data_IF_085700781909
#
_entry.id   IF_085700781909
#
_cell.length_a   1.000
_cell.length_b   1.000
_cell.length_c   1.000
_cell.angle_alpha   90.00
_cell.angle_beta   90.00
_cell.angle_gamma   90.00
#
_symmetry.space_group_name_H-M   'P 1'
#
loop_
_entity.id
_entity.type
_entity.pdbx_description
1 polymer ?
#
# COMPACT_ATOMS: atom_id res chain seq x y z
N UNK A 1 26.46 19.42 -18.94
CA UNK A 1 26.29 18.58 -18.91
C UNK A 1 24.57 19.26 -18.86
N UNK A 2 23.76 18.56 -19.98
CA UNK A 2 22.29 18.63 -20.08
C UNK A 2 21.76 18.22 -18.52
N UNK A 3 20.27 18.79 -18.02
CA UNK A 3 19.62 18.80 -16.99
C UNK A 3 18.56 18.00 -17.48
N UNK A 4 18.57 17.13 -17.14
CA UNK A 4 17.14 16.13 -17.51
C UNK A 4 16.29 16.67 -16.84
N UNK A 5 15.22 17.74 -17.40
CA UNK A 5 13.98 18.22 -16.86
C UNK A 5 13.29 16.85 -16.65
N UNK A 6 12.87 16.47 -15.14
CA UNK A 6 11.67 16.20 -14.87
C UNK A 6 10.21 16.19 -15.08
N UNK A 7 9.84 15.85 -16.54
CA UNK A 7 8.71 15.69 -16.51
C UNK A 7 7.42 14.98 -15.64
N UNK A 8 7.50 15.69 -14.33
CA UNK A 8 6.70 15.50 -13.17
C UNK A 8 5.27 14.76 -13.43
N UNK A 9 4.22 15.26 -13.95
CA UNK A 9 3.35 14.87 -14.41
C UNK A 9 2.96 13.79 -15.19
N UNK A 10 3.76 13.65 -16.32
CA UNK A 10 3.05 12.58 -17.15
C UNK A 10 4.18 10.95 -16.78
N UNK A 11 4.93 11.23 -16.16
CA UNK A 11 6.04 10.36 -15.37
C UNK A 11 5.01 9.77 -14.11
N UNK A 12 4.65 10.48 -13.08
CA UNK A 12 3.77 10.48 -11.96
C UNK A 12 2.59 9.60 -12.59
N UNK A 13 2.09 10.11 -13.56
CA UNK A 13 0.28 9.02 -14.06
C UNK A 13 1.20 7.62 -14.81
N UNK A 14 1.71 7.77 -15.07
CA UNK A 14 2.59 6.09 -16.15
C UNK A 14 3.24 6.01 -14.62
N UNK A 15 4.00 6.29 -13.55
CA UNK A 15 4.19 5.12 -12.64
C UNK A 15 2.68 4.94 -11.88
N UNK A 16 1.60 5.50 -11.72
CA UNK A 16 0.47 5.29 -11.16
C UNK A 16 -0.41 4.33 -11.39
N UNK A 17 -0.23 4.80 -13.03
CA UNK A 17 -1.13 3.34 -13.81
C UNK A 17 -0.07 1.79 -13.94
N UNK A 18 0.83 1.71 -13.57
CA UNK A 18 2.17 0.86 -13.56
C UNK A 18 1.45 0.02 -12.36
N UNK A 19 1.04 1.19 -11.66
CA UNK A 19 1.01 0.83 -9.77
C UNK A 19 -0.06 0.12 -10.04
N UNK A 20 -1.42 0.47 -10.07
CA UNK A 20 -2.75 0.15 -10.78
C UNK A 20 -3.05 -1.27 -10.92
N UNK A 21 -1.58 -1.80 -11.98
CA UNK A 21 -1.91 -3.24 -12.15
C UNK A 21 -1.25 -4.39 -11.91
N UNK A 22 -0.46 -3.87 -10.97
CA UNK A 22 0.44 -5.27 -10.07
C UNK A 22 -0.36 -6.14 -9.56
N UNK A 23 -1.50 -6.43 -9.49
CA UNK A 23 -2.04 -7.86 -8.75
C UNK A 23 -1.20 -8.71 -9.55
N UNK A 24 -0.67 -8.91 -10.82
CA UNK A 24 0.20 -10.03 -11.15
C UNK A 24 1.53 -10.77 -10.20
N UNK A 25 1.48 -9.83 -9.00
CA UNK A 25 2.56 -9.97 -8.34
C UNK A 25 2.15 -11.03 -7.46
N UNK A 26 0.89 -11.33 -6.94
CA UNK A 26 0.74 -12.59 -6.41
C UNK A 26 0.66 -13.50 -7.03
N UNK A 27 1.46 -15.04 -6.79
CA UNK A 27 1.30 -16.36 -7.79
C UNK A 27 -0.07 -16.85 -7.30
N UNK A 28 -0.62 -17.53 -8.34
CA UNK A 28 -1.76 -18.25 -7.86
C UNK A 28 -1.67 -19.14 -6.85
N UNK A 29 -0.44 -20.08 -6.74
CA UNK A 29 0.38 -20.63 -5.91
C UNK A 29 0.05 -20.04 -4.46
N UNK A 30 0.80 -18.58 -4.02
CA UNK A 30 0.58 -18.22 -3.08
C UNK A 30 -0.57 -17.94 -2.36
N UNK A 31 -1.81 -17.32 -3.57
CA UNK A 31 -2.95 -17.82 -3.58
C UNK A 31 -3.83 -19.00 -3.10
N UNK A 32 -3.34 -19.97 -3.53
CA UNK A 32 -3.87 -21.53 -3.33
C UNK A 32 -3.73 -21.75 -2.00
N UNK A 33 -2.42 -21.60 -1.38
CA UNK A 33 -1.85 -21.92 -0.24
C UNK A 33 -2.70 -21.26 1.40
N UNK A 34 -2.67 -20.14 0.52
CA UNK A 34 -2.75 -18.75 2.11
C UNK A 34 -4.14 -18.25 2.13
N UNK A 35 -4.61 -18.41 0.46
CA UNK A 35 -5.98 -18.14 0.68
C UNK A 35 -6.73 -16.90 1.35
N UNK A 36 -6.58 -16.03 1.56
CA UNK A 36 -6.49 -14.32 2.02
C UNK A 36 -8.07 -14.04 2.28
N UNK A 37 -8.92 -14.37 3.62
CA UNK A 37 -10.44 -14.26 3.21
C UNK A 37 -10.80 -12.94 3.31
N UNK A 38 -11.70 -12.29 2.69
CA UNK A 38 -12.29 -11.09 2.78
C UNK A 38 -12.16 -10.18 4.68
N UNK A 39 -12.69 -11.29 5.18
CA UNK A 39 -12.55 -10.52 7.03
C UNK A 39 -11.00 -10.15 7.14
N UNK A 40 -10.17 -11.04 6.45
CA UNK A 40 -8.37 -11.24 6.85
C UNK A 40 -8.51 -9.56 6.46
N UNK A 41 -8.84 -9.45 5.18
CA UNK A 41 -8.58 -7.94 4.30
C UNK A 41 -8.98 -6.74 4.98
N UNK A 42 -10.32 -6.56 5.27
CA UNK A 42 -10.84 -5.68 5.80
C UNK A 42 -9.93 -5.59 7.09
N UNK A 43 -9.80 -6.28 7.83
CA UNK A 43 -9.05 -6.16 9.45
C UNK A 43 -8.11 -5.45 9.15
N UNK A 44 -7.19 -5.94 7.98
CA UNK A 44 -5.86 -5.29 7.90
C UNK A 44 -5.91 -3.98 6.97
N UNK A 45 -7.01 -3.79 6.41
CA UNK A 45 -7.27 -2.27 6.00
C UNK A 45 -7.83 -1.24 7.11
N UNK A 46 -9.11 -1.99 8.21
CA UNK A 46 -9.24 -1.13 9.06
C UNK A 46 -7.39 -0.70 9.78
N UNK A 47 -7.29 -1.75 10.31
CA UNK A 47 -5.90 -1.45 11.10
C UNK A 47 -4.71 0.04 10.47
N UNK A 48 -4.98 -0.29 9.24
CA UNK A 48 -3.79 0.90 8.39
C UNK A 48 -4.98 1.95 8.48
N UNK A 49 -6.29 2.28 8.22
CA UNK A 49 -7.10 3.15 8.63
C UNK A 49 -6.71 4.02 10.30
N UNK A 50 -6.37 3.06 11.12
CA UNK A 50 -6.74 3.59 12.90
C UNK A 50 -5.04 4.08 12.72
N UNK A 51 -4.01 3.67 11.68
CA UNK A 51 -2.92 3.62 12.46
C UNK A 51 -1.81 3.82 10.77
N UNK A 52 -1.87 5.01 10.26
CA UNK A 52 -1.64 5.48 9.49
C UNK A 52 0.08 5.43 9.17
N UNK A 53 0.81 4.86 9.70
CA UNK A 53 2.22 3.94 9.51
C UNK A 53 2.30 2.98 10.22
N UNK A 54 3.13 2.12 9.93
CA UNK A 54 4.08 1.01 10.77
C UNK A 54 5.47 0.76 10.15
N UNK A 55 6.29 0.73 11.53
CA UNK A 55 7.72 0.59 10.98
C UNK A 55 8.53 -0.91 10.89
N UNK A 56 7.26 -1.72 10.40
CA UNK A 56 7.63 -3.05 10.04
C UNK A 56 6.47 -3.78 10.18
N UNK A 57 6.62 -4.78 8.94
CA UNK A 57 5.77 -6.00 8.80
C UNK A 57 5.47 -6.82 9.92
N UNK A 58 6.04 -6.98 10.90
CA UNK A 58 6.46 -7.48 12.62
C UNK A 58 5.26 -6.66 13.12
N UNK A 59 5.90 -5.47 13.35
CA UNK A 59 4.57 -4.40 14.25
C UNK A 59 3.17 -5.21 13.61
N UNK A 60 2.77 -4.85 12.83
CA UNK A 60 1.30 -5.42 11.67
C UNK A 60 1.00 -6.65 12.26
N UNK A 61 1.51 -7.15 12.23
CA UNK A 61 1.35 -9.16 12.51
C UNK A 61 1.24 -8.78 14.35
N UNK A 62 1.79 -7.96 14.84
CA UNK A 62 1.09 -8.07 16.29
C UNK A 62 0.38 -7.27 16.85
N UNK A 63 0.19 -6.17 15.90
CA UNK A 63 -1.07 -5.39 16.05
C UNK A 63 -2.42 -6.51 15.94
N UNK A 64 -2.28 -7.29 15.00
CA UNK A 64 -3.47 -8.49 14.64
C UNK A 64 -3.55 -9.05 15.76
N UNK A 65 -2.78 -9.22 16.62
CA UNK A 65 -3.06 -10.20 18.24
C UNK A 65 -2.86 -11.29 17.66
N UNK A 66 -2.02 -12.01 16.66
CA UNK A 66 -2.04 -13.60 16.08
C UNK A 66 -3.22 -13.90 15.10
N UNK A 67 -4.20 -13.41 14.73
CA UNK A 67 -4.90 -14.01 13.92
C UNK A 67 -4.88 -14.04 12.64
N UNK A 68 -3.53 -14.02 12.58
CA UNK A 68 -3.31 -14.02 10.92
C UNK A 68 -2.05 -14.55 10.96
N UNK A 69 -1.65 -15.46 9.81
CA UNK A 69 0.04 -16.05 9.84
C UNK A 69 0.47 -15.22 8.60
N UNK A 70 1.85 -14.82 8.94
CA UNK A 70 2.72 -13.79 7.75
C UNK A 70 2.44 -14.38 6.69
N UNK A 71 2.64 -15.31 5.58
CA UNK A 71 1.98 -15.33 4.68
C UNK A 71 0.57 -15.09 3.94
N UNK A 72 -0.66 -15.17 5.05
CA UNK A 72 -1.46 -14.20 4.20
C UNK A 72 -1.01 -12.48 4.04
N UNK A 73 -0.78 -12.25 5.42
CA UNK A 73 -0.48 -11.22 5.41
C UNK A 73 0.62 -10.16 4.57
N UNK A 74 1.24 -10.96 4.05
CA UNK A 74 2.26 -10.84 2.84
C UNK A 74 1.49 -10.77 1.93
N UNK A 75 0.23 -11.69 1.03
CA UNK A 75 -0.45 -11.65 -0.25
C UNK A 75 -1.33 -9.95 0.52
N UNK A 76 -2.07 -10.22 1.03
CA UNK A 76 -3.01 -9.01 1.52
C UNK A 76 -1.93 -7.40 1.12
N UNK A 77 -0.80 -7.24 2.17
CA UNK A 77 0.18 -6.67 1.96
C UNK A 77 0.91 -5.65 0.40
N UNK A 78 0.58 -6.97 -0.70
CA UNK A 78 0.73 -6.80 -1.60
C UNK A 78 -0.45 -6.61 -2.48
N UNK A 79 -1.55 -6.76 -2.29
CA UNK A 79 -2.79 -6.88 -2.80
C UNK A 79 -2.83 -5.14 -2.23
N UNK A 80 -3.13 -5.01 -1.18
CA UNK A 80 -3.22 -3.31 -0.52
C UNK A 80 -2.31 -2.32 -1.62
N UNK A 81 -0.88 -2.59 -1.67
CA UNK A 81 0.07 -2.16 -2.57
C UNK A 81 0.22 -2.06 -4.07
N UNK A 82 -0.36 -3.29 -4.69
CA UNK A 82 -1.34 -3.13 -5.94
C UNK A 82 -2.73 -1.96 -6.63
N UNK A 83 -3.23 -1.96 -4.65
CA UNK A 83 -4.45 -1.53 -5.24
C UNK A 83 -4.11 -0.07 -5.04
N UNK A 84 -2.72 0.51 -4.83
CA UNK A 84 -2.45 2.21 -4.39
C UNK A 84 -2.46 2.48 -3.15
N UNK A 85 -3.07 1.73 -2.20
CA UNK A 85 -3.41 2.00 -0.89
C UNK A 85 -2.56 2.29 0.36
N UNK A 86 -1.53 1.61 0.11
CA UNK A 86 -0.18 1.52 1.00
C UNK A 86 1.08 1.47 -0.24
N UNK A 87 1.91 2.09 0.76
CA UNK A 87 3.47 1.84 0.18
C UNK A 87 4.38 1.19 1.29
N UNK A 88 5.69 0.68 0.91
CA UNK A 88 6.37 0.53 1.60
C UNK A 88 7.32 0.86 0.98
N UNK A 89 8.16 1.50 2.53
CA UNK A 89 9.10 2.78 2.17
C UNK A 89 10.66 1.68 1.91
N UNK A 90 11.68 2.96 1.75
CA UNK A 90 12.93 2.34 1.88
C UNK A 90 13.59 1.92 3.33
N UNK A 91 12.88 1.97 4.55
CA UNK A 91 13.40 2.11 5.65
C UNK A 91 12.94 0.87 6.19
N UNK A 92 11.91 0.16 5.41
CA UNK A 92 10.88 -0.91 5.63
C UNK A 92 9.74 -0.60 6.38
N UNK A 93 9.44 0.85 6.84
CA UNK A 93 8.15 1.27 7.04
C UNK A 93 6.59 1.06 5.83
N UNK A 94 5.60 0.97 6.41
CA UNK A 94 4.28 0.84 5.93
C UNK A 94 3.40 1.92 5.75
N UNK A 95 3.28 2.56 5.32
CA UNK A 95 2.60 3.76 5.25
C UNK A 95 0.91 3.61 4.43
N UNK A 96 -0.37 3.98 5.04
CA UNK A 96 -1.34 4.19 4.35
C UNK A 96 -1.27 5.34 3.55
N UNK A 97 -1.33 5.74 2.49
CA UNK A 97 -1.93 6.95 1.61
C UNK A 97 -2.73 6.84 0.53
N UNK A 98 -4.17 6.17 0.77
CA UNK A 98 -5.16 6.22 0.73
C UNK A 98 -6.08 7.76 1.30
N UNK A 99 -6.22 8.23 0.27
CA UNK A 99 -6.66 10.00 0.53
C UNK A 99 -7.76 9.92 0.82
N UNK A 100 -8.51 8.84 -0.10
CA UNK A 100 -10.53 9.26 0.05
C UNK A 100 -10.64 9.38 1.88
N UNK A 101 -9.85 8.24 2.54
CA UNK A 101 -10.15 8.13 4.05
C UNK A 101 -9.51 9.35 5.12
N UNK A 102 -8.51 9.62 4.35
CA UNK A 102 -7.37 11.11 5.09
C UNK A 102 -7.67 12.25 4.91
N UNK A 103 -8.21 13.13 5.52
CA UNK A 103 -8.68 14.63 5.05
C UNK A 103 -6.83 15.44 4.94
N UNK A 104 -6.09 14.85 5.87
CA UNK A 104 -4.27 15.38 5.90
C UNK A 104 -3.90 15.36 4.69
N UNK A 105 -3.95 14.26 4.39
CA UNK A 105 -3.59 13.99 3.04
C UNK A 105 -4.20 14.13 1.41
N UNK A 106 -5.53 14.68 1.93
CA UNK A 106 -6.22 15.15 1.00
C UNK A 106 -5.94 16.17 0.37
N UNK A 107 -5.64 17.43 1.73
CA UNK A 107 -5.01 18.32 1.69
C UNK A 107 -3.72 18.91 1.40
N UNK A 108 -2.90 18.51 2.06
CA UNK A 108 -1.81 17.78 1.45
C UNK A 108 -1.25 17.62 -0.11
N UNK A 109 -2.45 16.66 -1.06
CA UNK A 109 -2.30 16.20 -2.24
C UNK A 109 -2.79 17.49 -3.15
N UNK A 110 -4.03 17.97 -2.66
CA UNK A 110 -4.75 19.28 -3.50
C UNK A 110 -3.37 20.71 -3.54
N UNK A 111 -2.89 20.52 -1.96
CA UNK A 111 -1.80 21.88 -2.24
C UNK A 111 -0.51 21.45 -2.72
N UNK A 112 -0.06 20.33 -3.14
CA UNK A 112 1.15 19.46 -4.08
C UNK A 112 0.35 19.72 -5.22
N UNK A 113 -0.83 19.27 -5.75
CA UNK A 113 -1.15 19.32 -7.43
C UNK A 113 -2.02 20.23 -7.69
N UNK A 114 -1.80 21.71 -7.14
CA UNK A 114 -2.36 23.00 -7.47
C UNK A 114 -1.29 23.34 -8.01
N UNK A 115 -1.36 23.12 -9.57
CA UNK A 115 -0.89 24.29 -10.56
C UNK A 115 -1.07 25.65 -10.62
#
# INVERSE_FOLDING_TARGET
MPKTVYSGKKDFLENMQVRTLNIDIISEEDLEQNNPTLKSILKVEKLFKENTEFNSKNQILRKLDGSMKAPVLNIILKYLKGLGKIIDNEDGSWTWIYAVDNEKLKKSYIDAVKL
#
